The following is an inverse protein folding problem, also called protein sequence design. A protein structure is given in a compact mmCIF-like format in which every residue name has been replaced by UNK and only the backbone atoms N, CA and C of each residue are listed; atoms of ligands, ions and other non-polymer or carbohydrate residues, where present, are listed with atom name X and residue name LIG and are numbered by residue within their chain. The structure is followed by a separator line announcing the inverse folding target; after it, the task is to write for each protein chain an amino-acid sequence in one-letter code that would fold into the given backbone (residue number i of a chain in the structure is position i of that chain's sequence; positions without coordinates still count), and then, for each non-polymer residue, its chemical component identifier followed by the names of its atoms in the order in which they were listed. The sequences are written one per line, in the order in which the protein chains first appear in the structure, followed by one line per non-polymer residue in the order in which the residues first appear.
data_IF_131005890209
#
_entry.id   IF_131005890209
#
_cell.length_a   1.000
_cell.length_b   1.000
_cell.length_c   1.000
_cell.angle_alpha   90.00
_cell.angle_beta   90.00
_cell.angle_gamma   90.00
#
_symmetry.space_group_name_H-M   'P 1'
#
loop_
_entity.id
_entity.type
_entity.pdbx_description
1 polymer ?
#
# COMPACT_ATOMS: atom_id res chain seq x y z
N UNK A 1 0.07 -8.46 19.32
CA UNK A 1 -1.21 -8.77 18.38
C UNK A 1 -0.98 -9.57 17.29
N UNK A 2 -0.16 -9.22 15.98
CA UNK A 2 0.36 -10.42 15.20
C UNK A 2 1.13 -12.01 15.51
N UNK A 3 1.76 -11.81 16.47
CA UNK A 3 2.70 -12.58 16.94
C UNK A 3 1.52 -13.69 18.00
N UNK A 4 0.41 -13.27 18.32
CA UNK A 4 -0.58 -14.22 18.68
C UNK A 4 -1.60 -14.66 17.59
N UNK A 5 -1.21 -14.37 16.23
CA UNK A 5 -1.95 -14.81 14.88
C UNK A 5 -3.38 -13.78 14.92
N UNK A 6 -3.21 -12.37 15.58
CA UNK A 6 -4.27 -12.10 15.20
C UNK A 6 -4.06 -11.03 14.53
N UNK A 7 -5.03 -10.79 13.62
CA UNK A 7 -5.03 -9.22 12.47
C UNK A 7 -4.87 -8.22 13.08
N UNK A 8 -4.50 -7.35 12.31
CA UNK A 8 -4.55 -5.42 12.91
C UNK A 8 -5.01 -5.12 11.46
N UNK A 9 -6.05 -4.15 11.60
CA UNK A 9 -6.40 -3.88 10.46
C UNK A 9 -6.88 -2.38 11.01
N UNK A 10 -6.45 -1.70 10.10
CA UNK A 10 -6.96 0.16 9.64
C UNK A 10 -8.72 -0.20 9.24
N UNK A 11 -9.15 0.91 10.10
CA UNK A 11 -10.74 1.34 10.06
C UNK A 11 -10.68 2.74 9.09
N UNK A 12 -10.32 3.30 7.74
CA UNK A 12 -10.45 4.71 7.68
C UNK A 12 -11.76 5.49 8.13
N UNK A 13 -13.20 4.78 8.08
CA UNK A 13 -14.11 5.04 8.63
C UNK A 13 -14.37 5.48 10.31
N UNK A 14 -13.30 5.60 11.18
CA UNK A 14 -13.68 5.96 12.45
C UNK A 14 -12.46 6.84 12.65
N UNK A 15 -13.09 8.13 12.19
CA UNK A 15 -12.00 8.95 13.09
C UNK A 15 -12.64 10.14 14.44
N UNK A 16 -11.30 9.71 15.12
CA UNK A 16 -10.71 10.36 15.90
C UNK A 16 -10.28 11.62 16.11
N UNK A 17 -10.25 12.92 16.66
CA UNK A 17 -9.97 13.64 16.89
C UNK A 17 -9.20 13.83 18.06
N UNK A 18 -8.48 14.11 18.09
CA UNK A 18 -7.30 14.12 19.54
C UNK A 18 -6.76 15.39 19.52
N UNK A 19 -7.42 15.75 20.46
CA UNK A 19 -6.28 16.86 20.59
C UNK A 19 -4.99 16.73 22.13
N UNK A 20 -3.47 17.14 21.25
CA UNK A 20 -2.02 16.67 22.19
C UNK A 20 -1.91 17.31 23.13
N UNK A 21 -1.84 17.13 24.17
CA UNK A 21 -1.41 18.09 25.70
C UNK A 21 -2.29 18.51 26.46
N UNK A 22 -3.90 18.32 26.37
CA UNK A 22 -4.46 18.59 27.10
C UNK A 22 -4.76 18.20 28.37
N UNK A 23 -4.87 16.50 28.19
CA UNK A 23 -4.91 15.78 29.56
C UNK A 23 -3.47 15.41 30.39
N UNK A 24 -2.20 15.26 29.36
CA UNK A 24 -1.10 15.27 30.54
C UNK A 24 0.14 16.16 29.95
N UNK A 25 -0.34 17.19 29.30
CA UNK A 25 1.11 18.12 28.82
C UNK A 25 1.61 17.54 27.63
N UNK A 26 2.70 18.18 27.31
CA UNK A 26 3.74 17.31 26.15
C UNK A 26 4.99 17.25 26.73
N UNK A 27 5.62 17.44 27.88
CA UNK A 27 6.89 17.40 28.70
C UNK A 27 6.70 15.78 29.18
N UNK A 28 7.98 15.34 28.39
CA UNK A 28 8.52 13.86 28.38
C UNK A 28 9.59 13.81 29.87
N UNK A 29 10.04 15.21 30.16
CA UNK A 29 11.02 14.64 31.61
C UNK A 29 10.33 15.01 32.72
N UNK A 30 9.18 14.83 32.94
CA UNK A 30 8.11 14.93 34.07
C UNK A 30 6.81 14.38 33.98
N UNK A 31 6.27 14.18 34.96
CA UNK A 31 4.72 13.47 35.11
C UNK A 31 4.62 12.08 34.19
N UNK A 32 3.34 11.88 33.98
CA UNK A 32 3.20 10.77 33.10
C UNK A 32 3.81 10.30 31.93
N UNK A 33 3.96 11.54 31.27
CA UNK A 33 4.88 10.92 30.04
C UNK A 33 6.31 11.14 30.23
N UNK A 34 7.09 11.35 31.39
CA UNK A 34 8.52 10.59 31.75
C UNK A 34 8.60 8.98 31.38
N UNK A 35 7.45 8.05 31.21
CA UNK A 35 7.40 7.34 31.05
C UNK A 35 7.83 6.43 29.87
N UNK A 36 7.33 7.60 29.09
CA UNK A 36 7.36 7.39 27.37
C UNK A 36 8.96 6.41 27.23
N UNK A 37 9.70 7.81 27.41
CA UNK A 37 11.52 7.11 27.16
C UNK A 37 11.52 5.81 27.84
N UNK A 38 11.04 5.15 28.59
CA UNK A 38 12.10 4.18 29.60
C UNK A 38 10.84 2.98 29.03
N UNK A 39 10.15 3.49 28.57
CA UNK A 39 9.08 2.24 27.96
C UNK A 39 9.37 2.32 26.32
N UNK A 40 9.65 3.10 25.78
CA UNK A 40 9.84 3.32 24.25
C UNK A 40 11.61 2.06 24.19
N UNK A 41 12.29 2.70 25.51
CA UNK A 41 13.86 1.59 25.56
C UNK A 41 13.42 0.09 25.56
N UNK A 42 12.34 -0.21 26.57
CA UNK A 42 11.78 -1.56 27.17
C UNK A 42 11.19 -2.12 25.90
N UNK A 43 10.57 -1.13 24.82
CA UNK A 43 9.64 -1.88 23.29
C UNK A 43 10.76 -2.13 22.72
N UNK A 44 12.00 -0.88 22.48
CA UNK A 44 12.54 -1.85 21.25
C UNK A 44 13.41 -2.55 21.67
N UNK A 45 13.77 -2.95 22.89
CA UNK A 45 14.73 -3.93 23.64
C UNK A 45 14.08 -5.09 23.23
N UNK A 46 12.58 -5.13 23.60
CA UNK A 46 11.91 -6.43 23.66
C UNK A 46 12.09 -6.94 22.15
N UNK A 47 11.43 -5.82 20.88
CA UNK A 47 10.86 -6.18 19.85
C UNK A 47 12.05 -6.18 18.55
N UNK A 48 13.45 -5.83 19.05
CA UNK A 48 14.72 -5.73 18.19
C UNK A 48 14.65 -6.23 17.23
N UNK A 49 14.21 -7.95 16.95
CA UNK A 49 14.64 -8.63 16.06
C UNK A 49 13.00 -8.49 14.99
N UNK A 50 12.35 -8.25 15.47
CA UNK A 50 11.26 -7.92 14.76
C UNK A 50 10.82 -6.51 13.98
N UNK A 51 11.66 -5.38 14.43
CA UNK A 51 11.25 -3.96 13.98
C UNK A 51 12.61 -4.35 12.67
N UNK A 52 14.04 -4.71 13.21
CA UNK A 52 14.71 -4.88 12.47
C UNK A 52 14.68 -5.61 11.02
N UNK A 53 13.32 -6.70 11.30
CA UNK A 53 13.62 -7.51 9.94
C UNK A 53 12.48 -7.50 9.42
N UNK A 54 11.34 -6.53 9.55
CA UNK A 54 9.78 -6.35 9.33
C UNK A 54 9.52 -4.86 8.66
N UNK A 55 10.43 -3.71 9.19
CA UNK A 55 10.18 -2.72 9.39
C UNK A 55 10.94 -1.36 9.42
N UNK A 56 10.73 -0.50 8.42
CA UNK A 56 11.84 0.58 8.30
C UNK A 56 12.33 1.28 9.45
N UNK A 57 13.35 1.98 9.88
CA UNK A 57 13.69 2.98 11.00
C UNK A 57 12.12 4.28 10.73
N UNK A 58 12.34 4.81 11.59
CA UNK A 58 11.13 5.81 11.83
C UNK A 58 11.25 6.83 10.82
N UNK A 59 10.77 7.52 10.08
CA UNK A 59 10.35 8.41 8.82
C UNK A 59 11.21 7.89 7.51
N UNK A 60 11.86 6.98 7.80
CA UNK A 60 12.68 6.31 6.55
C UNK A 60 12.02 5.70 5.50
N UNK A 61 11.25 5.85 4.26
CA UNK A 61 10.51 5.44 3.59
C UNK A 61 9.11 5.24 3.71
N UNK A 62 8.09 6.22 4.53
CA UNK A 62 6.98 5.67 4.84
C UNK A 62 5.70 5.01 3.70
N UNK A 63 6.40 5.19 2.28
CA UNK A 63 5.60 4.23 1.29
C UNK A 63 5.74 2.88 1.80
N UNK A 64 6.91 2.56 1.85
CA UNK A 64 7.23 1.07 2.36
C UNK A 64 7.23 0.45 3.69
N UNK A 65 7.27 1.52 4.48
CA UNK A 65 7.55 1.42 6.03
C UNK A 65 5.67 0.96 6.70
N UNK A 66 5.13 1.62 5.73
CA UNK A 66 3.57 1.49 6.25
C UNK A 66 2.60 -0.28 5.64
N UNK A 67 3.57 -0.95 4.78
CA UNK A 67 3.02 -1.98 4.30
C UNK A 67 3.82 -2.97 5.31
N UNK A 68 4.91 -2.52 5.80
CA UNK A 68 5.69 -3.47 6.32
C UNK A 68 6.61 -4.01 5.54
N UNK A 69 6.61 -3.52 4.33
CA UNK A 69 7.92 -4.43 2.83
C UNK A 69 9.31 -4.37 2.80
N UNK A 70 9.36 -3.77 3.92
CA UNK A 70 11.23 -3.99 3.40
C UNK A 70 11.98 -5.00 3.08
N UNK A 71 11.59 -6.66 3.15
CA UNK A 71 12.44 -7.44 2.05
C UNK A 71 11.39 -7.96 0.94
N UNK A 72 9.65 -7.02 0.57
CA UNK A 72 9.32 -7.32 -0.23
C UNK A 72 9.35 -6.36 -1.50
N UNK A 73 9.02 -7.39 -2.91
CA UNK A 73 9.27 -6.58 -4.07
C UNK A 73 7.83 -6.10 -3.87
N UNK A 74 7.63 -4.90 -4.67
CA UNK A 74 6.69 -3.88 -4.88
C UNK A 74 5.67 -4.06 -5.86
N UNK A 75 4.79 -4.61 -6.64
CA UNK A 75 4.62 -4.60 -7.83
C UNK A 75 2.87 -3.62 -8.01
N UNK A 76 3.05 -2.68 -8.84
CA UNK A 76 1.94 -1.61 -9.48
C UNK A 76 0.90 -2.50 -10.76
N UNK A 77 -0.15 -2.79 -10.37
CA UNK A 77 -0.96 -3.66 -11.52
C UNK A 77 -2.16 -2.11 -11.54
N UNK A 78 -1.56 -1.96 -12.84
CA UNK A 78 -3.06 -0.40 -13.38
C UNK A 78 -3.81 -1.65 -14.24
N UNK A 79 -5.58 -1.22 -14.48
CA UNK A 79 -5.88 -2.04 -15.02
C UNK A 79 -7.47 -0.95 -15.38
N UNK A 80 -8.24 -1.13 -16.11
CA UNK A 80 -8.95 -0.30 -16.66
C UNK A 80 -9.98 0.40 -15.44
N UNK A 81 -10.32 -0.57 -14.88
CA UNK A 81 -11.34 -0.67 -13.28
C UNK A 81 -11.08 -1.57 -12.44
N UNK A 82 -11.56 -1.34 -11.09
CA UNK A 82 -11.59 -2.09 -10.02
C UNK A 82 -12.02 -3.83 -10.38
N UNK A 83 -11.43 -4.78 -10.40
CA UNK A 83 -11.67 -6.23 -11.31
C UNK A 83 -13.49 -6.85 -10.40
N UNK A 84 -14.47 -7.32 -11.12
CA UNK A 84 -15.24 -7.90 -10.36
C UNK A 84 -15.68 -8.79 -11.59
N UNK A 85 -15.01 -9.70 -10.23
CA UNK A 85 -14.47 -11.52 -11.32
C UNK A 85 -15.64 -12.50 -10.92
N UNK A 86 -16.68 -11.71 -10.56
CA UNK A 86 -18.15 -12.73 -10.96
C UNK A 86 -19.20 -12.09 -12.33
N UNK A 87 -18.14 -10.89 -12.57
CA UNK A 87 -19.33 -9.86 -14.27
C UNK A 87 -18.76 -10.49 -15.07
N UNK A 88 -17.29 -10.59 -15.56
CA UNK A 88 -16.49 -10.58 -16.43
C UNK A 88 -15.45 -11.13 -16.51
N UNK A 89 -14.75 -11.90 -17.71
CA UNK A 89 -13.76 -12.59 -17.56
C UNK A 89 -12.38 -12.32 -17.59
N UNK A 90 -11.88 -10.84 -18.04
CA UNK A 90 -10.71 -9.84 -17.58
C UNK A 90 -10.90 -9.34 -16.27
N UNK A 91 -11.85 -9.45 -16.03
CA UNK A 91 -11.72 -8.73 -14.32
C UNK A 91 -11.44 -10.40 -13.60
N UNK A 92 -11.73 -11.49 -14.09
CA UNK A 92 -11.42 -12.88 -13.56
C UNK A 92 -9.90 -13.29 -13.57
N UNK A 93 -9.69 -12.72 -14.75
CA UNK A 93 -8.02 -13.25 -15.05
C UNK A 93 -7.10 -12.10 -14.16
N UNK A 94 -7.71 -10.62 -14.02
CA UNK A 94 -6.93 -10.05 -13.02
C UNK A 94 -7.04 -9.78 -11.15
N UNK A 95 -8.00 -10.28 -10.86
CA UNK A 95 -8.30 -10.84 -9.58
C UNK A 95 -7.39 -11.98 -9.23
N UNK A 96 -7.45 -13.14 -10.29
CA UNK A 96 -6.35 -14.07 -10.18
C UNK A 96 -5.14 -13.38 -9.99
N UNK A 97 -4.33 -13.20 -11.23
CA UNK A 97 -3.36 -12.31 -10.87
C UNK A 97 -3.08 -11.98 -9.34
N UNK A 98 -3.36 -10.60 -9.26
CA UNK A 98 -3.53 -9.97 -7.56
C UNK A 98 -3.51 -11.49 -7.09
N UNK A 99 -4.22 -12.23 -6.81
CA UNK A 99 -4.23 -13.25 -5.47
C UNK A 99 -2.82 -14.24 -5.41
N UNK A 100 -2.44 -14.32 -6.89
CA UNK A 100 -1.35 -15.44 -7.09
C UNK A 100 0.18 -14.24 -6.70
N UNK A 101 0.02 -12.83 -7.32
CA UNK A 101 0.92 -12.17 -6.64
C UNK A 101 1.37 -11.88 -5.34
N UNK A 102 0.08 -11.53 -4.59
CA UNK A 102 -0.10 -11.65 -2.85
C UNK A 102 0.59 -12.93 -2.79
N UNK A 103 0.19 -14.43 -3.26
CA UNK A 103 0.61 -15.56 -2.92
C UNK A 103 2.52 -15.95 -2.84
N UNK A 104 3.17 -15.27 -3.82
CA UNK A 104 4.36 -15.13 -4.23
C UNK A 104 4.94 -14.37 -3.28
N UNK A 105 4.18 -13.54 -2.25
CA UNK A 105 4.65 -12.77 -1.47
C UNK A 105 4.86 -11.43 -1.67
N UNK A 106 4.47 -10.84 -3.01
CA UNK A 106 4.73 -9.24 -3.21
C UNK A 106 3.63 -8.53 -2.56
N UNK A 107 4.07 -7.50 -2.43
CA UNK A 107 3.84 -6.08 -2.06
C UNK A 107 2.73 -5.76 -3.60
N UNK A 108 1.64 -5.91 -3.24
CA UNK A 108 0.53 -5.96 -4.54
C UNK A 108 -0.02 -4.56 -4.27
N UNK A 109 0.09 -3.34 -5.45
CA UNK A 109 -0.85 -2.27 -5.16
C UNK A 109 -1.67 -2.16 -6.64
N UNK A 110 -2.90 -1.33 -6.91
CA UNK A 110 -3.10 -1.46 -7.34
C UNK A 110 -4.13 -0.22 -8.20
N UNK A 111 -4.09 0.04 -9.26
CA UNK A 111 -4.47 1.41 -10.43
C UNK A 111 -5.15 1.61 -11.05
N UNK A 112 -6.97 1.63 -10.67
CA UNK A 112 -7.48 1.57 -11.23
C UNK A 112 -7.79 2.86 -12.89
N UNK A 113 -7.14 2.60 -13.49
CA UNK A 113 -7.54 3.40 -14.45
C UNK A 113 -8.68 4.67 -14.49
N UNK A 114 -9.76 4.18 -14.60
CA UNK A 114 -11.03 5.45 -14.27
C UNK A 114 -11.04 5.94 -12.47
N UNK A 115 -9.95 5.65 -11.77
CA UNK A 115 -10.15 6.08 -10.75
C UNK A 115 -11.33 6.01 -9.38
N UNK A 116 -12.05 4.85 -10.37
CA UNK A 116 -13.48 4.88 -9.36
C UNK A 116 -13.69 3.34 -7.96
N UNK A 117 -14.06 4.11 -6.82
CA UNK A 117 -14.31 3.37 -5.66
C UNK A 117 -15.44 3.02 -5.74
N UNK A 118 -15.03 1.19 -6.25
CA UNK A 118 -16.25 -0.15 -6.39
C UNK A 118 -16.74 -0.15 -4.95
N UNK A 119 -17.59 0.33 -4.51
CA UNK A 119 -18.05 -0.24 -3.15
C UNK A 119 -18.04 -1.23 -2.43
N UNK A 120 -17.63 -2.60 -3.65
CA UNK A 120 -18.12 -3.86 -3.38
C UNK A 120 -16.61 -4.22 -3.67
N UNK A 121 -16.22 -4.36 -4.46
CA UNK A 121 -14.85 -4.70 -5.30
C UNK A 121 -13.67 -4.15 -4.66
N UNK A 122 -13.55 -3.42 -4.21
CA UNK A 122 -12.37 -2.02 -3.95
C UNK A 122 -12.35 -2.79 -2.30
N UNK A 123 -13.36 -3.23 -1.82
CA UNK A 123 -13.24 -3.34 0.10
C UNK A 123 -12.46 -4.84 -0.03
N UNK A 124 -13.10 -5.99 -1.16
CA UNK A 124 -12.42 -7.44 -1.41
C UNK A 124 -10.90 -7.00 -1.05
N UNK A 125 -10.62 -5.91 -2.05
CA UNK A 125 -8.92 -5.90 -2.38
C UNK A 125 -7.99 -5.67 -0.87
N UNK A 126 -8.56 -4.49 -0.53
CA UNK A 126 -8.23 -3.94 0.53
C UNK A 126 -8.21 -5.06 1.55
N UNK A 127 -9.38 -5.79 1.33
CA UNK A 127 -9.34 -7.10 3.02
C UNK A 127 -8.58 -8.03 2.40
N UNK A 128 -7.91 -8.55 1.32
CA UNK A 128 -6.70 -9.23 1.11
C UNK A 128 -5.14 -8.51 0.95
N UNK A 129 -5.25 -7.26 1.45
CA UNK A 129 -4.36 -6.27 1.62
C UNK A 129 -3.59 -5.77 0.56
N UNK A 130 -4.67 -5.44 -0.55
CA UNK A 130 -3.82 -5.12 -1.50
C UNK A 130 -4.20 -3.46 -1.49
N UNK A 131 -3.32 -2.26 -1.67
CA UNK A 131 -3.30 -1.13 -1.77
C UNK A 131 -4.23 -0.78 -2.92
N UNK A 132 -5.01 0.20 -3.07
CA UNK A 132 -6.26 0.66 -4.25
C UNK A 132 -6.11 1.90 -4.50
N UNK A 133 -5.47 2.55 -5.69
CA UNK A 133 -5.80 3.84 -5.56
C UNK A 133 -6.81 4.50 -6.10
N UNK A 134 -7.16 5.35 -5.82
CA UNK A 134 -9.11 6.04 -6.10
C UNK A 134 -9.48 7.20 -5.87
N UNK A 135 -10.25 8.15 -6.34
CA UNK A 135 -10.86 9.57 -6.25
C UNK A 135 -9.95 10.19 -6.84
N UNK A 136 -10.90 11.25 -6.42
CA UNK A 136 -10.00 12.51 -7.48
C UNK A 136 -8.94 13.31 -7.02
N UNK A 137 -8.58 12.66 -5.72
CA UNK A 137 -6.96 12.96 -5.42
C UNK A 137 -6.06 12.74 -6.28
N UNK A 138 -6.33 11.34 -7.16
CA UNK A 138 -5.22 10.96 -8.06
C UNK A 138 -5.75 11.37 -9.40
N UNK A 139 -6.81 11.97 -10.28
CA UNK A 139 -7.53 11.97 -11.27
C UNK A 139 -6.08 13.07 -11.36
N UNK A 140 -5.50 12.74 -12.93
CA UNK A 140 -4.41 13.22 -13.80
C UNK A 140 -3.41 12.95 -13.18
N UNK A 141 -2.68 12.51 -11.96
CA UNK A 141 -1.52 12.68 -11.23
C UNK A 141 -1.31 11.32 -11.23
N UNK A 142 -1.53 10.51 -11.92
CA UNK A 142 -0.41 8.98 -12.65
C UNK A 142 0.86 9.32 -12.68
N UNK A 143 1.17 10.16 -13.67
CA UNK A 143 2.69 10.52 -13.87
C UNK A 143 3.65 11.14 -12.66
N UNK A 144 2.74 11.79 -11.68
CA UNK A 144 3.30 12.48 -10.80
C UNK A 144 3.66 11.19 -9.52
N UNK A 145 2.68 10.28 -9.28
CA UNK A 145 2.51 9.81 -8.11
C UNK A 145 4.04 8.68 -8.85
N UNK A 146 3.96 8.14 -10.19
CA UNK A 146 5.20 7.36 -10.59
C UNK A 146 6.31 7.96 -10.08
N UNK A 147 6.35 9.28 -10.97
CA UNK A 147 7.68 10.25 -10.35
C UNK A 147 8.20 10.11 -8.62
N UNK A 148 7.11 10.45 -7.91
CA UNK A 148 7.75 10.11 -6.53
C UNK A 148 7.76 8.76 -6.09
N UNK A 149 7.15 8.08 -6.23
CA UNK A 149 6.88 6.59 -5.76
C UNK A 149 7.63 5.34 -6.35
N UNK A 150 7.85 5.98 -7.89
CA UNK A 150 8.48 4.77 -8.67
C UNK A 150 9.54 3.99 -8.34
N UNK A 151 10.57 5.00 -7.82
CA UNK A 151 12.09 4.01 -7.55
C UNK A 151 11.83 3.37 -5.90
N UNK A 152 10.36 2.80 -5.79
CA UNK A 152 10.20 1.62 -4.99
C UNK A 152 9.06 0.46 -5.66
N UNK A 153 9.27 0.53 -7.03
CA UNK A 153 8.15 -0.13 -7.34
C UNK A 153 9.35 -1.30 -8.42
N UNK A 154 9.54 -2.54 -8.20
CA UNK A 154 10.31 -3.37 -8.94
C UNK A 154 9.05 -3.89 -10.20
N UNK A 155 8.23 -3.94 -10.39
CA UNK A 155 7.22 -4.86 -11.23
C UNK A 155 5.83 -3.74 -11.27
N UNK A 156 5.85 -3.38 -12.66
CA UNK A 156 4.60 -2.77 -13.10
C UNK A 156 3.83 -3.78 -14.36
N UNK A 157 2.31 -3.93 -14.12
CA UNK A 157 1.78 -4.60 -14.74
C UNK A 157 0.79 -3.51 -15.70
N UNK A 158 0.80 -3.59 -17.11
CA UNK A 158 -0.47 -2.80 -17.65
C UNK A 158 -0.94 -4.09 -18.07
N UNK A 159 -2.21 -3.63 -17.74
CA UNK A 159 -3.31 -4.83 -18.70
C UNK A 159 -3.93 -3.38 -19.42
N UNK A 160 -4.18 -4.24 -20.45
CA UNK A 160 -5.45 -3.53 -21.97
C UNK A 160 -4.33 -2.63 -22.93
N UNK A 161 -4.51 -2.82 -24.13
CA UNK A 161 -3.66 -1.89 -25.06
C UNK A 161 -4.02 -0.38 -24.48
N UNK A 162 -5.35 -0.08 -24.45
CA UNK A 162 -5.35 1.98 -24.22
C UNK A 162 -4.68 1.69 -22.92
N UNK A 163 -5.10 1.13 -21.49
CA UNK A 163 -4.26 1.31 -20.58
C UNK A 163 -2.95 1.42 -20.39
N UNK A 164 -2.07 0.62 -21.40
CA UNK A 164 -1.09 0.71 -21.59
C UNK A 164 -0.37 1.76 -22.05
N UNK A 165 -1.24 2.01 -23.68
CA UNK A 165 -1.13 3.40 -24.00
C UNK A 165 -0.92 4.94 -23.36
N UNK A 166 -1.74 4.83 -22.37
CA UNK A 166 -2.12 6.24 -21.70
C UNK A 166 -0.47 5.65 -20.38
N UNK A 167 -0.26 5.01 -19.91
CA UNK A 167 0.56 4.90 -18.35
C UNK A 167 2.16 4.14 -18.70
N UNK A 168 2.23 3.98 -19.90
CA UNK A 168 3.30 3.57 -20.50
C UNK A 168 4.84 3.81 -20.02
N UNK A 169 4.64 5.40 -20.81
CA UNK A 169 5.79 6.77 -20.64
C UNK A 169 6.17 7.14 -19.36
N UNK A 170 4.89 7.29 -18.59
CA UNK A 170 5.20 7.55 -17.10
C UNK A 170 6.22 6.70 -16.39
N UNK A 171 6.21 5.34 -16.67
CA UNK A 171 6.47 4.45 -16.16
C UNK A 171 8.05 4.30 -16.37
N UNK A 172 7.83 4.38 -17.64
CA UNK A 172 9.51 4.46 -18.26
C UNK A 172 9.90 5.21 -17.93
N UNK A 173 9.75 6.26 -18.16
CA UNK A 173 10.93 7.71 -17.34
C UNK A 173 10.80 7.76 -16.18
N UNK A 174 10.25 7.40 -15.03
CA UNK A 174 10.57 7.41 -13.59
C UNK A 174 10.32 5.95 -12.56
N UNK A 175 10.56 4.93 -13.36
CA UNK A 175 10.99 3.61 -13.04
C UNK A 175 11.96 3.17 -13.08
N UNK A 176 12.61 2.04 -12.65
CA UNK A 176 13.88 0.89 -13.21
C UNK A 176 12.62 -0.52 -12.65
N UNK A 177 11.21 -0.34 -12.88
CA UNK A 177 10.78 -1.63 -12.84
C UNK A 177 10.38 -2.35 -13.76
N UNK A 178 10.60 -3.75 -13.73
CA UNK A 178 10.09 -4.22 -14.80
C UNK A 178 8.74 -4.36 -15.44
N UNK A 179 8.60 -4.17 -16.66
CA UNK A 179 7.44 -3.47 -16.75
C UNK A 179 6.92 -5.25 -17.59
N UNK A 180 5.37 -5.48 -17.56
CA UNK A 180 4.76 -6.33 -17.87
C UNK A 180 3.81 -5.57 -18.26
N UNK A 181 3.25 -6.57 -19.55
CA UNK A 181 2.00 -6.06 -20.48
C UNK A 181 0.81 -7.95 -20.14
N UNK A 182 -0.09 -7.51 -20.11
CA UNK A 182 -1.04 -7.96 -20.36
C UNK A 182 -2.37 -8.09 -21.34
N UNK A 183 -2.34 -8.63 -22.38
CA UNK A 183 -3.49 -8.02 -23.52
C UNK A 183 -4.31 -8.76 -23.51
N UNK A 184 -5.54 -8.58 -23.20
CA UNK A 184 -7.05 -9.31 -23.13
C UNK A 184 -7.93 -8.62 -23.96
N UNK A 185 -8.55 -8.78 -24.72
CA UNK A 185 -9.71 -8.44 -25.31
C UNK A 185 -10.51 -7.26 -24.98
#
# INVERSE_FOLDING_TARGET
VRAAGKRVLYQPASVVIHYEGISHGTDTGSGVKAHQVDNQKKFYKRWADELGTRHLDNAVNPFRARDRSIHQKTILVVDHYVPQPDRDAGSRSIWCFLREFKAMGLNVKFWPANLWHDPQYTALLQQEGIEVYYGNEYAGRFAEWVQEHGANLDYVLLSRPHVAQEHLDPVRAHTRAKVLFYGHD
#
